data_IF_688896895535
#
_entry.id   IF_688896895535
#
_cell.length_a   1.000
_cell.length_b   1.000
_cell.length_c   1.000
_cell.angle_alpha   90.00
_cell.angle_beta   90.00
_cell.angle_gamma   90.00
#
_symmetry.space_group_name_H-M   'P 1'
#
loop_
_entity.id
_entity.type
_entity.pdbx_description
1 polymer ?
#
# COMPACT_ATOMS: atom_id res chain seq x y z
N UNK A 1 4.20 4.60 6.30
CA UNK A 1 5.21 5.19 6.61
C UNK A 1 6.65 5.62 5.95
N UNK A 2 6.72 3.89 4.90
CA UNK A 2 7.92 4.05 4.30
C UNK A 2 7.50 5.19 3.08
N UNK A 3 6.23 4.88 2.43
CA UNK A 3 6.47 5.67 1.39
C UNK A 3 6.37 7.04 1.86
N UNK A 4 5.99 7.90 3.06
CA UNK A 4 6.52 9.00 3.03
C UNK A 4 7.94 10.07 3.12
N UNK A 5 8.72 8.51 3.80
CA UNK A 5 10.14 8.57 3.93
C UNK A 5 10.51 9.27 1.95
N UNK A 6 9.89 8.10 1.38
CA UNK A 6 10.78 8.02 -0.50
C UNK A 6 9.95 9.73 -0.56
N UNK A 7 8.53 9.95 -0.35
CA UNK A 7 8.28 11.22 -0.45
C UNK A 7 8.84 12.10 -0.55
N UNK A 8 9.40 12.59 1.00
CA UNK A 8 9.98 13.73 1.46
C UNK A 8 11.56 14.04 1.05
N UNK A 9 12.18 12.53 0.83
CA UNK A 9 13.28 12.01 -0.38
C UNK A 9 13.35 13.24 -1.37
N UNK A 10 12.90 12.44 -2.33
CA UNK A 10 12.19 13.30 -3.39
C UNK A 10 12.13 14.60 -3.79
N UNK A 11 11.60 15.70 -1.87
CA UNK A 11 11.78 17.18 -2.28
C UNK A 11 13.20 17.28 -1.53
N UNK A 12 13.83 16.49 -1.86
CA UNK A 12 15.23 17.15 -1.30
C UNK A 12 15.95 16.22 -0.02
N UNK A 13 15.03 15.80 0.99
CA UNK A 13 15.55 15.56 2.17
C UNK A 13 16.42 14.11 1.79
N UNK A 14 17.34 14.20 3.04
CA UNK A 14 18.23 12.91 3.26
C UNK A 14 17.53 11.58 3.35
N UNK A 15 17.57 10.70 3.13
CA UNK A 15 17.21 9.34 3.79
C UNK A 15 17.69 9.26 5.15
N UNK A 16 18.98 9.62 5.33
CA UNK A 16 19.67 9.14 6.62
C UNK A 16 19.06 10.26 8.02
N UNK A 17 18.46 11.27 7.71
CA UNK A 17 17.43 11.92 8.69
C UNK A 17 16.33 11.36 8.79
N UNK A 18 15.80 11.54 7.33
CA UNK A 18 14.32 10.73 7.66
C UNK A 18 14.23 9.73 8.02
N UNK A 19 14.72 8.27 8.02
CA UNK A 19 15.25 7.17 8.80
C UNK A 19 15.07 7.51 10.06
N UNK A 20 16.31 8.32 10.62
CA UNK A 20 16.24 8.56 11.93
C UNK A 20 14.69 9.01 12.66
N UNK A 21 14.46 10.24 11.91
CA UNK A 21 13.29 10.84 12.29
C UNK A 21 12.05 10.25 12.48
N UNK A 22 11.80 8.54 11.74
CA UNK A 22 10.73 7.99 11.48
C UNK A 22 11.19 6.61 12.88
N UNK A 23 12.27 6.90 13.09
CA UNK A 23 12.67 5.61 14.27
C UNK A 23 12.97 4.15 13.37
N UNK A 24 13.50 4.44 12.13
CA UNK A 24 13.69 3.09 11.73
C UNK A 24 15.05 2.78 11.27
N UNK A 25 15.63 2.10 10.58
CA UNK A 25 17.05 1.89 10.26
C UNK A 25 16.76 1.92 9.17
N UNK A 26 18.22 2.45 8.41
CA UNK A 26 18.72 2.53 6.49
C UNK A 26 17.91 1.72 5.94
N UNK A 27 18.40 0.21 6.79
CA UNK A 27 18.36 -1.00 6.29
C UNK A 27 17.09 -1.12 6.23
N UNK A 28 16.14 -1.47 6.80
CA UNK A 28 14.88 -1.22 6.83
C UNK A 28 14.12 -0.20 5.56
N UNK A 29 14.85 1.14 5.55
CA UNK A 29 14.13 1.49 4.52
C UNK A 29 14.67 0.99 3.23
N UNK A 30 15.50 0.19 2.90
CA UNK A 30 15.84 -0.27 1.57
C UNK A 30 15.50 -1.61 1.16
N UNK A 31 15.21 -2.71 2.72
CA UNK A 31 14.55 -3.40 2.46
C UNK A 31 12.79 -3.76 2.05
N UNK A 32 12.56 -2.58 2.51
CA UNK A 32 10.83 -2.33 2.06
C UNK A 32 10.80 -1.99 0.45
N UNK A 33 11.61 -0.92 0.16
CA UNK A 33 12.17 -0.47 -0.82
C UNK A 33 11.96 -1.43 -2.18
N UNK A 34 13.37 -2.41 -1.65
CA UNK A 34 13.70 -3.48 -2.72
C UNK A 34 12.80 -4.72 -2.65
N UNK A 35 11.54 -4.19 -1.60
CA UNK A 35 10.90 -5.93 -1.52
C UNK A 35 10.33 -6.10 -2.77
N UNK A 36 10.01 -7.60 -3.05
CA UNK A 36 9.22 -8.05 -4.41
C UNK A 36 7.87 -8.40 -3.77
N UNK A 37 6.94 -7.87 -4.14
CA UNK A 37 5.23 -8.27 -3.70
C UNK A 37 5.08 -9.80 -4.00
N UNK A 38 5.04 -10.02 -2.83
CA UNK A 38 4.35 -11.37 -2.57
C UNK A 38 3.10 -11.76 -3.66
N UNK A 39 2.93 -13.53 -4.19
CA UNK A 39 1.82 -13.66 -4.40
C UNK A 39 0.64 -13.23 -4.18
N UNK A 40 0.25 -13.39 -2.74
CA UNK A 40 -0.55 -12.75 -2.48
C UNK A 40 -1.02 -11.35 -2.00
N UNK A 41 0.38 -10.51 -1.85
CA UNK A 41 -0.32 -9.40 -2.48
C UNK A 41 -0.64 -8.55 -3.53
N UNK A 42 0.20 -9.36 -4.58
CA UNK A 42 -0.48 -8.97 -6.22
C UNK A 42 -1.72 -9.59 -6.68
N UNK A 43 -2.46 -11.06 -5.78
CA UNK A 43 -3.53 -11.41 -5.72
C UNK A 43 -4.72 -10.25 -4.92
N UNK A 44 -4.22 -9.74 -4.06
CA UNK A 44 -4.74 -8.54 -3.27
C UNK A 44 -5.31 -7.79 -3.77
N UNK A 45 -4.09 -6.52 -4.58
CA UNK A 45 -4.15 -5.28 -5.05
C UNK A 45 -5.17 -5.73 -6.28
N UNK A 46 -5.04 -6.87 -6.95
CA UNK A 46 -6.25 -7.32 -8.42
C UNK A 46 -7.83 -7.33 -7.59
N UNK A 47 -7.51 -7.96 -6.37
CA UNK A 47 -9.14 -7.67 -5.53
C UNK A 47 -9.82 -6.53 -5.77
N UNK A 48 -8.79 -6.19 -4.82
CA UNK A 48 -9.12 -5.16 -4.61
C UNK A 48 -9.80 -3.94 -5.84
N UNK A 49 -8.50 -4.16 -6.72
CA UNK A 49 -9.60 -3.58 -8.26
C UNK A 49 -10.61 -3.77 -7.99
N UNK A 50 -11.17 -5.44 -8.18
CA UNK A 50 -12.24 -5.89 -9.05
C UNK A 50 -13.69 -5.87 -7.56
N UNK A 51 -13.10 -5.46 -6.24
CA UNK A 51 -13.94 -5.02 -5.21
C UNK A 51 -14.50 -3.69 -5.44
N UNK A 52 -13.39 -2.43 -5.96
CA UNK A 52 -14.25 -1.15 -6.20
C UNK A 52 -14.80 -1.19 -7.56
N UNK A 53 -14.73 -1.91 -8.52
CA UNK A 53 -15.32 -2.02 -9.67
C UNK A 53 -16.82 -2.54 -9.11
N UNK A 54 -17.30 -3.69 -8.59
CA UNK A 54 -18.46 -4.15 -7.74
C UNK A 54 -19.75 -2.62 -7.30
N UNK A 55 -18.61 -2.26 -6.51
CA UNK A 55 -18.47 -1.23 -5.28
C UNK A 55 -19.26 -0.10 -6.09
N UNK A 56 -18.62 0.42 -6.90
CA UNK A 56 -19.01 1.65 -7.98
C UNK A 56 -20.63 1.06 -8.92
N UNK A 57 -20.07 -0.25 -9.32
CA UNK A 57 -21.38 -0.28 -10.10
C UNK A 57 -22.67 -0.56 -9.28
N UNK A 58 -22.97 -0.53 -8.24
CA UNK A 58 -23.87 -0.45 -6.96
C UNK A 58 -24.46 0.51 -6.23
N UNK A 59 -23.55 1.74 -6.56
CA UNK A 59 -23.63 3.29 -6.12
C UNK A 59 -23.51 3.01 -4.24
N UNK A 60 -22.48 2.19 -4.05
CA UNK A 60 -21.79 1.76 -2.89
C UNK A 60 -23.03 0.84 -1.84
N UNK A 61 -23.96 0.31 -2.19
CA UNK A 61 -24.88 -0.40 -1.53
C UNK A 61 -24.68 -1.46 -0.83
N UNK A 62 -23.37 -2.14 -1.85
CA UNK A 62 -22.95 -3.43 -1.13
C UNK A 62 -22.09 -3.53 0.23
N UNK A 63 -22.49 -3.84 1.52
CA UNK A 63 -21.81 -4.25 2.56
C UNK A 63 -21.31 -5.41 2.46
N UNK A 64 -20.25 -5.81 3.55
CA UNK A 64 -19.12 -6.98 3.44
C UNK A 64 -20.11 -8.20 3.19
N UNK A 65 -21.40 -8.81 3.58
CA UNK A 65 -21.69 -9.53 3.42
C UNK A 65 -22.41 -10.01 2.22
N UNK A 66 -23.08 -8.43 1.44
CA UNK A 66 -23.05 -8.89 -0.10
C UNK A 66 -21.86 -8.88 -0.95
N UNK A 67 -20.72 -8.06 -0.68
CA UNK A 67 -19.72 -8.48 -1.43
C UNK A 67 -19.03 -9.88 -1.14
N UNK A 68 -19.25 -10.70 -0.42
CA UNK A 68 -18.97 -11.84 -0.39
C UNK A 68 -19.70 -12.99 -0.75
N UNK A 69 -20.67 -12.97 -1.13
CA UNK A 69 -21.68 -13.18 -2.02
C UNK A 69 -21.75 -13.24 -3.80
N UNK A 70 -21.70 -12.18 -4.16
CA UNK A 70 -21.10 -11.88 -5.50
C UNK A 70 -20.08 -11.89 -6.20
N UNK A 71 -18.70 -12.00 -5.01
CA UNK A 71 -17.42 -12.33 -5.26
C UNK A 71 -17.13 -13.66 -5.11
#
# INVERSE_FOLDING_TARGET
>A
MHSAITELHNKGYSISELCRCAGISRQAYYQYRNRNKSENEIKNTKLVDVILEVYEDVDGIYGYRQMAITM
#
